data_IF_718464704389
#
_entry.id   IF_718464704389
#
_cell.length_a   1.000
_cell.length_b   1.000
_cell.length_c   1.000
_cell.angle_alpha   90.00
_cell.angle_beta   90.00
_cell.angle_gamma   90.00
#
_symmetry.space_group_name_H-M   'P 1'
#
loop_
_entity.id
_entity.type
_entity.pdbx_description
1 polymer ?
#
# COMPACT_ATOMS: atom_id res chain seq x y z
N UNK A 1 -6.54 -1.10 -2.83
CA UNK A 1 -7.90 -0.65 -2.44
C UNK A 1 -8.46 -0.58 -3.65
N UNK A 2 -7.76 0.84 -4.68
CA UNK A 2 -7.92 1.03 -5.74
C UNK A 2 -8.16 0.40 -6.87
N UNK A 3 -7.47 -0.81 -7.33
CA UNK A 3 -7.71 -1.38 -8.37
C UNK A 3 -9.05 -2.72 -8.11
N UNK A 4 -9.62 -2.99 -7.08
CA UNK A 4 -10.52 -3.85 -6.65
C UNK A 4 -11.74 -2.71 -7.32
N UNK A 5 -11.53 -1.53 -6.83
CA UNK A 5 -13.33 -0.48 -6.38
C UNK A 5 -12.84 -0.16 -8.09
N UNK A 6 -12.13 -0.19 -8.80
CA UNK A 6 -11.89 0.50 -10.38
C UNK A 6 -12.72 -1.05 -11.22
N UNK A 7 -12.50 -2.31 -10.89
CA UNK A 7 -13.00 -3.36 -10.87
C UNK A 7 -14.60 -3.67 -10.83
N UNK A 8 -15.00 -2.87 -9.87
CA UNK A 8 -15.96 -3.14 -9.14
C UNK A 8 -17.37 -2.18 -9.94
N UNK A 9 -16.63 -1.26 -10.51
CA UNK A 9 -17.09 -0.33 -11.15
C UNK A 9 -16.98 -0.19 -12.66
N UNK A 10 -16.79 -0.63 -13.34
CA UNK A 10 -16.60 -1.88 -14.36
C UNK A 10 -17.81 -2.38 -14.60
N UNK A 11 -17.95 -3.20 -13.16
CA UNK A 11 -19.06 -4.41 -13.49
C UNK A 11 -20.57 -3.71 -13.30
N UNK A 12 -20.42 -3.01 -12.02
CA UNK A 12 -21.49 -2.16 -11.45
C UNK A 12 -21.18 -0.48 -11.66
N UNK A 13 -21.34 -0.10 -12.82
CA UNK A 13 -21.33 1.56 -12.57
C UNK A 13 -22.22 2.77 -11.59
N UNK A 14 -23.26 1.72 -11.21
CA UNK A 14 -23.66 2.57 -10.35
C UNK A 14 -23.42 2.04 -8.59
N UNK A 15 -22.60 1.59 -8.26
CA UNK A 15 -22.26 0.81 -7.05
C UNK A 15 -21.88 2.03 -6.19
N UNK A 16 -22.48 2.26 -5.47
CA UNK A 16 -22.43 3.34 -4.24
C UNK A 16 -21.19 3.27 -3.76
N UNK A 17 -21.28 1.99 -3.18
CA UNK A 17 -19.93 1.12 -1.64
C UNK A 17 -18.82 1.33 -2.48
N UNK A 18 -18.62 1.07 -3.88
CA UNK A 18 -17.40 0.66 -4.58
C UNK A 18 -16.89 2.17 -4.32
N UNK A 19 -17.91 3.59 -5.19
CA UNK A 19 -17.40 4.44 -5.64
C UNK A 19 -16.49 5.48 -4.00
N UNK A 20 -17.71 4.83 -2.96
CA UNK A 20 -17.54 5.36 -1.37
C UNK A 20 -15.55 5.11 -0.81
N UNK A 21 -15.50 3.47 -1.20
CA UNK A 21 -14.32 3.11 -0.85
C UNK A 21 -13.18 3.55 -1.92
N UNK A 22 -13.36 3.93 -3.14
CA UNK A 22 -12.54 4.33 -4.12
C UNK A 22 -11.77 5.43 -3.49
N UNK A 23 -12.78 6.83 -3.31
CA UNK A 23 -12.92 7.57 -2.42
C UNK A 23 -12.22 7.78 -1.39
N UNK A 24 -11.74 7.32 -0.53
CA UNK A 24 -11.53 7.01 1.14
C UNK A 24 -9.83 6.72 0.53
N UNK A 25 -9.97 5.79 -0.82
CA UNK A 25 -8.21 4.82 -0.97
C UNK A 25 -7.82 6.42 -1.28
N UNK A 26 -8.49 7.26 -2.44
CA UNK A 26 -7.97 8.23 -3.16
C UNK A 26 -7.31 9.96 -2.02
N UNK A 27 -8.40 9.40 -0.96
CA UNK A 27 -7.82 10.34 0.45
C UNK A 27 -6.81 10.46 0.97
N UNK A 28 -6.59 9.04 0.96
CA UNK A 28 -5.26 8.20 1.98
C UNK A 28 -4.29 8.80 1.22
N UNK A 29 -4.07 8.71 -0.30
CA UNK A 29 -3.36 9.03 -1.06
C UNK A 29 -2.79 10.09 -1.34
N UNK A 30 -3.97 11.10 -0.52
CA UNK A 30 -3.80 12.77 -1.15
C UNK A 30 -4.34 13.35 -2.30
N UNK A 31 -4.68 12.20 -3.09
CA UNK A 31 -5.34 12.82 -4.39
C UNK A 31 -6.77 13.31 -4.39
N UNK A 32 -6.87 14.55 -3.46
CA UNK A 32 -8.30 14.84 -2.92
C UNK A 32 -8.99 15.46 -3.88
N UNK A 33 -9.06 15.46 -5.01
CA UNK A 33 -9.51 15.91 -6.22
C UNK A 33 -10.45 15.00 -6.36
N UNK A 34 -9.96 13.95 -6.95
CA UNK A 34 -10.44 12.40 -7.52
C UNK A 34 -10.95 11.85 -6.19
N UNK A 35 -10.88 11.91 -5.02
CA UNK A 35 -11.74 11.64 -3.59
C UNK A 35 -13.10 12.30 -4.23
N UNK A 36 -12.85 14.00 -4.16
CA UNK A 36 -14.30 14.70 -4.21
C UNK A 36 -15.02 14.10 -5.23
N UNK A 37 -14.73 13.94 -6.39
CA UNK A 37 -15.68 13.25 -7.48
C UNK A 37 -16.11 12.08 -7.43
N UNK A 38 -15.43 10.88 -6.59
CA UNK A 38 -16.43 10.10 -6.11
C UNK A 38 -17.53 10.19 -5.42
N UNK A 39 -17.08 10.99 -4.12
CA UNK A 39 -17.65 11.47 -3.62
C UNK A 39 -19.03 11.97 -3.95
N UNK A 40 -18.95 12.70 -4.45
CA UNK A 40 -19.65 13.57 -5.30
C UNK A 40 -21.09 12.55 -6.09
N UNK A 41 -20.35 11.83 -6.72
CA UNK A 41 -21.11 10.50 -7.07
C UNK A 41 -21.82 9.84 -6.34
N UNK A 42 -21.31 8.99 -4.73
CA UNK A 42 -22.21 8.93 -3.73
C UNK A 42 -23.13 9.35 -3.86
N UNK A 43 -22.86 10.69 -3.30
CA UNK A 43 -24.33 11.67 -3.24
C UNK A 43 -25.29 12.03 -4.36
N UNK A 44 -24.84 11.81 -5.60
CA UNK A 44 -25.74 12.09 -6.66
C UNK A 44 -26.81 10.53 -6.82
N UNK A 45 -26.14 9.66 -6.26
CA UNK A 45 -26.66 7.93 -6.24
C UNK A 45 -27.54 7.82 -5.15
N UNK A 46 -27.02 8.51 -3.98
CA UNK A 46 -27.56 8.03 -2.70
C UNK A 46 -27.25 9.25 -1.92
N UNK A 47 -28.41 10.27 -1.73
CA UNK A 47 -28.02 11.27 -0.97
C UNK A 47 -28.49 11.04 0.44
N UNK A 48 -28.71 10.38 0.82
CA UNK A 48 -29.05 10.51 2.49
C UNK A 48 -27.26 9.65 3.35
N UNK A 49 -26.53 9.52 2.45
CA UNK A 49 -25.30 8.73 2.81
C UNK A 49 -24.46 10.11 3.82
N UNK A 50 -25.20 10.16 4.92
CA UNK A 50 -24.34 11.32 5.71
C UNK A 50 -23.05 11.24 5.66
N UNK A 51 -22.19 10.38 5.86
CA UNK A 51 -21.13 9.90 6.03
C UNK A 51 -20.01 10.48 4.70
N UNK A 52 -20.86 10.37 3.80
CA UNK A 52 -20.37 10.89 2.37
C UNK A 52 -20.10 12.01 2.55
N UNK A 53 -21.42 12.72 3.05
CA UNK A 53 -21.08 14.32 2.89
C UNK A 53 -20.23 14.72 4.26
N UNK A 54 -19.60 14.04 5.30
CA UNK A 54 -18.54 13.96 6.27
C UNK A 54 -17.48 14.48 5.51
N UNK A 55 -17.25 13.16 4.99
CA UNK A 55 -16.14 13.06 4.20
C UNK A 55 -16.02 14.13 3.29
N UNK A 56 -16.85 14.24 2.16
CA UNK A 56 -16.24 15.40 1.16
C UNK A 56 -16.07 16.68 1.71
N UNK A 57 -16.32 17.28 3.10
CA UNK A 57 -16.25 18.36 3.69
C UNK A 57 -14.61 18.46 4.13
N UNK A 58 -14.83 17.12 4.81
CA UNK A 58 -12.81 16.91 5.38
C UNK A 58 -12.43 16.75 3.96
N UNK A 59 -11.92 16.40 2.47
CA UNK A 59 -11.36 16.50 1.59
C UNK A 59 -11.30 17.50 1.26
N UNK A 60 -12.53 18.28 1.30
CA UNK A 60 -12.17 19.62 0.36
C UNK A 60 -11.35 20.80 1.37
N UNK A 61 -11.71 20.68 2.47
CA UNK A 61 -10.87 20.82 3.14
C UNK A 61 -9.30 20.98 3.30
N UNK A 62 -8.95 19.33 3.29
CA UNK A 62 -7.48 18.79 3.50
C UNK A 62 -6.86 19.94 1.82
N UNK A 63 -7.85 20.07 0.86
CA UNK A 63 -7.48 20.23 -0.14
C UNK A 63 -7.13 21.48 -0.15
N UNK A 64 -7.59 22.92 0.72
CA UNK A 64 -7.52 23.98 0.69
C UNK A 64 -6.54 24.18 1.53
N UNK A 65 -6.08 23.18 2.73
CA UNK A 65 -4.77 23.29 3.30
C UNK A 65 -3.50 22.75 2.26
N UNK A 66 -3.86 21.91 1.06
CA UNK A 66 -2.66 21.45 0.82
C UNK A 66 -2.04 22.57 -0.50
N UNK A 67 -3.53 23.69 -0.87
CA UNK A 67 -3.06 24.30 -1.28
C UNK A 67 -2.43 25.72 -0.91
N UNK A 68 -2.68 26.23 -0.07
CA UNK A 68 -1.82 27.23 0.79
C UNK A 68 -0.53 26.76 1.39
N UNK A 69 -0.23 25.82 2.04
CA UNK A 69 1.38 25.20 1.92
C UNK A 69 1.79 25.15 1.10
N UNK A 70 1.44 24.64 -0.53
CA UNK A 70 2.26 24.55 -1.46
C UNK A 70 2.48 26.43 -2.23
N UNK A 71 1.93 27.44 -1.77
CA UNK A 71 1.55 29.06 -1.99
C UNK A 71 2.94 29.42 -1.03
N UNK A 72 3.09 28.57 -0.46
CA UNK A 72 4.10 29.41 1.01
C UNK A 72 5.68 28.82 0.43
N UNK A 73 5.88 28.15 0.00
CA UNK A 73 7.04 27.49 -0.62
C UNK A 73 8.00 27.99 -1.71
N UNK A 74 6.67 29.02 -2.68
CA UNK A 74 7.91 29.60 -3.68
C UNK A 74 8.24 30.65 -3.83
N UNK A 75 8.48 31.21 -2.44
CA UNK A 75 8.46 32.59 -2.38
C UNK A 75 9.99 33.09 -1.65
N UNK A 76 10.63 32.27 -1.88
CA UNK A 76 12.00 32.36 -1.34
C UNK A 76 12.55 33.57 -2.15
N UNK A 77 12.68 34.73 -1.40
CA UNK A 77 13.43 36.09 -1.95
C UNK A 77 14.28 36.48 -2.47
N UNK A 78 14.30 36.95 -3.46
CA UNK A 78 15.35 37.39 -4.53
C UNK A 78 16.00 38.68 -4.10
N UNK A 79 17.72 38.24 -3.53
CA UNK A 79 18.43 38.73 -2.85
C UNK A 79 18.86 39.96 -4.14
N UNK A 80 18.76 41.45 -4.26
CA UNK A 80 19.07 42.44 -5.10
C UNK A 80 20.35 42.95 -4.12
N UNK A 81 21.44 42.69 -4.63
CA UNK A 81 22.73 43.72 -4.27
C UNK A 81 22.80 44.68 -5.50
N UNK A 82 22.79 46.75 -4.31
CA UNK A 82 22.98 47.32 -5.33
C UNK A 82 24.73 47.61 -4.71
N UNK A 83 25.15 47.69 -6.27
CA UNK A 83 26.98 48.07 -6.02
C UNK A 83 26.83 49.91 -5.36
N UNK A 84 27.55 49.62 -3.54
CA UNK A 84 27.54 50.71 -3.55
C UNK A 84 29.50 51.26 -3.47
N UNK A 85 29.74 51.70 -3.85
CA UNK A 85 31.49 52.45 -4.24
C UNK A 85 32.30 52.77 -2.37
N UNK A 86 33.11 52.56 -2.32
CA UNK A 86 33.92 52.61 -1.04
C UNK A 86 33.73 53.71 -0.20
N UNK A 87 33.76 53.29 1.47
CA UNK A 87 34.85 53.96 2.35
C UNK A 87 35.12 52.49 3.61
N UNK A 88 36.23 52.53 4.08
CA UNK A 88 36.70 52.11 5.43
C UNK A 88 36.08 52.31 6.60
N UNK A 89 36.05 51.73 7.10
CA UNK A 89 36.92 51.52 8.23
C UNK A 89 36.43 50.51 9.71
N UNK A 90 37.56 49.41 9.95
CA UNK A 90 37.78 48.50 10.98
C UNK A 90 37.12 48.09 11.94
N UNK A 91 37.04 46.57 12.36
CA UNK A 91 37.57 46.09 13.22
C UNK A 91 37.66 44.30 13.45
N UNK A 92 38.31 44.05 13.52
CA UNK A 92 38.90 42.54 14.74
C UNK A 92 38.41 41.10 13.92
N UNK A 93 39.03 40.07 12.55
CA UNK A 93 38.73 39.02 12.60
C UNK A 93 39.59 38.44 14.06
N UNK A 94 39.82 36.86 13.58
CA UNK A 94 39.88 36.37 12.47
C UNK A 94 39.27 34.68 13.61
N UNK A 95 38.91 33.67 12.85
CA UNK A 95 39.57 32.66 12.62
C UNK A 95 38.34 31.46 11.69
N UNK A 96 38.45 30.91 10.51
CA UNK A 96 39.82 30.18 10.11
C UNK A 96 39.04 28.32 10.42
N UNK A 97 38.76 27.80 9.75
CA UNK A 97 39.31 27.46 8.19
C UNK A 97 38.57 25.93 8.20
N UNK A 98 38.90 25.52 6.83
CA UNK A 98 39.26 25.58 5.45
C UNK A 98 38.22 24.47 4.81
N UNK A 99 38.51 25.24 3.25
CA UNK A 99 38.02 24.05 2.14
C UNK A 99 38.15 22.74 1.77
N UNK A 100 37.99 21.98 1.30
CA UNK A 100 38.63 21.60 0.23
C UNK A 100 37.25 20.47 -0.46
N UNK A 101 36.96 20.73 -1.50
CA UNK A 101 37.20 20.10 -3.14
C UNK A 101 37.35 18.97 -3.67
N UNK A 102 35.85 19.03 -4.71
CA UNK A 102 36.04 18.05 -5.55
C UNK A 102 35.73 16.73 -5.71
N UNK A 103 34.89 16.30 -6.42
CA UNK A 103 34.55 15.43 -7.67
C UNK A 103 35.09 13.79 -7.57
N UNK A 104 34.12 13.12 -7.99
CA UNK A 104 34.72 11.91 -8.41
C UNK A 104 33.53 11.31 -8.38
N UNK A 105 33.71 9.86 -9.56
CA UNK A 105 32.58 9.58 -10.16
C UNK A 105 32.60 7.84 -9.24
N UNK A 106 31.89 7.16 -9.18
CA UNK A 106 31.38 6.07 -8.87
C UNK A 106 29.62 5.50 -8.63
N UNK A 107 29.75 4.39 -9.35
CA UNK A 107 27.97 3.43 -9.49
C UNK A 107 28.68 2.46 -8.06
N UNK A 108 27.95 2.47 -7.12
CA UNK A 108 27.49 0.65 -6.96
C UNK A 108 26.04 0.93 -7.07
N UNK A 109 25.37 -0.68 -7.84
CA UNK A 109 24.31 -0.96 -7.11
C UNK A 109 24.61 -1.75 -5.74
N UNK A 110 23.64 -1.64 -5.08
CA UNK A 110 22.98 -2.47 -3.94
C UNK A 110 21.53 -2.11 -3.26
N UNK A 111 20.95 -3.09 -3.51
CA UNK A 111 20.18 -3.48 -2.14
C UNK A 111 19.10 -2.46 -1.50
N UNK A 112 17.94 -1.61 -2.02
CA UNK A 112 16.96 -1.41 -0.56
C UNK A 112 16.15 -2.70 -0.35
N UNK A 113 15.94 -2.89 1.04
CA UNK A 113 15.59 -4.21 1.96
C UNK A 113 14.04 -3.62 1.28
N UNK A 114 12.89 -3.99 1.13
CA UNK A 114 11.74 -4.40 0.80
C UNK A 114 11.14 -4.53 2.10
N UNK A 115 11.13 -3.42 3.61
CA UNK A 115 10.30 -3.92 4.81
C UNK A 115 9.06 -4.51 4.11
N UNK A 116 8.72 -6.03 4.72
CA UNK A 116 7.65 -7.21 4.55
C UNK A 116 7.41 -6.37 6.01
N UNK A 117 6.05 -5.50 6.41
CA UNK A 117 5.27 -5.84 7.36
C UNK A 117 4.48 -6.38 7.27
N UNK A 118 4.99 -7.75 8.10
CA UNK A 118 4.15 -8.49 8.55
C UNK A 118 3.02 -7.86 10.01
N UNK A 119 2.20 -7.99 9.35
CA UNK A 119 0.97 -7.99 10.04
C UNK A 119 0.20 -9.31 10.95
N UNK A 120 1.29 -9.11 11.82
CA UNK A 120 0.81 -9.59 13.59
C UNK A 120 -0.51 -9.31 13.66
N UNK A 121 -1.08 -10.27 13.03
CA UNK A 121 -2.40 -10.46 13.98
C UNK A 121 -2.12 -11.40 14.77
N UNK A 122 -2.36 -10.82 16.74
CA UNK A 122 -1.97 -12.32 17.89
C UNK A 122 -3.57 -13.01 17.29
N UNK A 123 -3.38 -14.42 17.50
CA UNK A 123 -3.90 -15.23 18.24
C UNK A 123 -3.06 -16.56 18.69
N UNK A 124 -2.91 -16.92 19.58
CA UNK A 124 -1.81 -17.97 20.46
C UNK A 124 -1.78 -19.40 19.85
N UNK A 125 -0.87 -19.81 20.63
CA UNK A 125 -0.05 -21.26 19.60
C UNK A 125 -1.09 -22.25 20.50
N UNK A 126 -1.96 -23.15 19.27
CA UNK A 126 -1.98 -24.27 19.58
C UNK A 126 -1.26 -25.51 18.46
N UNK A 127 -0.21 -25.97 19.13
CA UNK A 127 0.13 -27.25 18.21
C UNK A 127 -0.86 -28.14 18.29
N UNK A 128 -1.21 -28.52 17.25
CA UNK A 128 -2.11 -29.43 16.90
C UNK A 128 -1.56 -30.24 16.24
N UNK A 129 -1.27 -31.18 15.90
CA UNK A 129 -0.01 -31.63 14.32
C UNK A 129 -1.52 -32.07 13.76
N UNK A 130 -1.14 -32.22 12.43
CA UNK A 130 -1.47 -32.93 11.46
C UNK A 130 -3.17 -33.50 11.12
N UNK A 131 -4.04 -32.68 11.39
CA UNK A 131 -5.23 -32.97 11.09
C UNK A 131 -5.81 -32.98 9.67
N UNK A 132 -5.49 -33.99 8.94
CA UNK A 132 -5.64 -34.54 7.79
C UNK A 132 -7.16 -34.25 6.94
N UNK A 133 -8.08 -33.46 7.79
CA UNK A 133 -9.09 -32.70 7.16
C UNK A 133 -8.92 -31.62 7.75
N UNK A 134 -9.04 -30.49 6.62
CA UNK A 134 -9.45 -29.10 6.97
C UNK A 134 -10.87 -29.19 6.84
N UNK A 135 -11.40 -28.20 8.03
CA UNK A 135 -12.75 -28.30 7.83
C UNK A 135 -13.49 -27.02 7.49
N UNK A 136 -12.53 -25.97 7.08
CA UNK A 136 -12.81 -24.61 6.83
C UNK A 136 -10.92 -24.27 5.78
N UNK A 137 -11.29 -23.19 5.10
CA UNK A 137 -10.77 -22.16 4.30
C UNK A 137 -9.65 -21.87 4.84
N UNK A 138 -9.84 -21.02 6.71
CA UNK A 138 -8.62 -20.69 7.17
C UNK A 138 -7.64 -21.76 7.69
N UNK A 139 -8.47 -23.09 8.68
CA UNK A 139 -7.33 -24.09 8.75
C UNK A 139 -6.31 -24.71 7.19
N UNK A 140 -7.27 -24.70 6.38
CA UNK A 140 -7.25 -24.63 4.98
C UNK A 140 -5.38 -24.59 4.32
N UNK A 141 -6.01 -22.96 4.71
CA UNK A 141 -4.71 -21.89 4.53
C UNK A 141 -3.77 -21.94 5.43
N UNK A 142 -3.58 -22.07 6.74
CA UNK A 142 -2.38 -22.03 7.93
C UNK A 142 -1.73 -23.54 7.49
N UNK A 143 -2.56 -24.83 7.16
CA UNK A 143 -1.67 -26.03 7.11
C UNK A 143 -0.94 -25.84 5.50
N UNK A 144 -1.62 -25.42 4.32
CA UNK A 144 -0.86 -24.99 3.52
C UNK A 144 0.29 -23.92 3.47
N UNK A 145 -0.02 -22.92 3.99
CA UNK A 145 1.29 -22.07 4.45
C UNK A 145 2.53 -22.75 5.06
N UNK A 146 2.44 -23.48 6.05
CA UNK A 146 3.41 -24.64 7.02
C UNK A 146 3.94 -25.62 5.85
N UNK A 147 3.35 -26.20 4.95
CA UNK A 147 3.81 -26.76 4.02
C UNK A 147 4.90 -26.32 2.93
N UNK A 148 4.14 -25.80 2.43
CA UNK A 148 4.63 -24.08 1.64
C UNK A 148 5.99 -23.69 2.09
N UNK A 149 6.53 -23.33 3.55
CA UNK A 149 7.32 -22.89 3.85
C UNK A 149 8.45 -24.03 3.96
N UNK A 150 7.96 -25.30 4.19
CA UNK A 150 9.13 -26.80 4.49
C UNK A 150 9.40 -26.67 2.81
N UNK A 151 8.83 -26.62 1.38
CA UNK A 151 8.64 -27.43 0.31
C UNK A 151 8.41 -28.18 0.02
N UNK A 152 7.16 -28.82 1.09
CA UNK A 152 6.83 -30.27 1.44
C UNK A 152 6.02 -30.41 0.36
N UNK A 153 6.10 -31.15 -0.99
CA UNK A 153 5.28 -31.55 -1.88
C UNK A 153 4.16 -32.39 -1.68
N UNK A 154 5.21 -33.50 -0.78
CA UNK A 154 4.38 -34.86 -0.76
C UNK A 154 3.30 -34.54 0.20
N UNK A 155 3.25 -33.92 1.65
CA UNK A 155 2.24 -33.91 2.75
C UNK A 155 1.52 -33.09 2.03
N UNK A 156 1.87 -31.74 1.00
CA UNK A 156 1.10 -30.85 -0.11
C UNK A 156 -0.27 -31.86 -0.51
N UNK A 157 0.47 -33.10 -1.13
CA UNK A 157 -0.73 -33.98 -2.32
C UNK A 157 -1.05 -34.52 -1.08
N UNK A 158 -0.78 -34.84 0.45
CA UNK A 158 -1.88 -35.89 1.02
C UNK A 158 -2.74 -34.56 1.69
N UNK A 159 -2.15 -33.26 1.58
CA UNK A 159 -3.50 -32.22 2.20
C UNK A 159 -4.66 -32.15 1.25
N UNK A 160 -4.14 -31.82 -0.13
CA UNK A 160 -4.86 -31.76 -1.35
C UNK A 160 -5.99 -33.37 -1.30
N UNK A 161 -5.53 -34.15 -0.86
CA UNK A 161 -6.26 -35.75 -1.48
C UNK A 161 -7.21 -35.48 -0.34
N UNK A 162 -7.74 -34.62 0.76
CA UNK A 162 -8.24 -34.49 1.73
C UNK A 162 -8.94 -33.62 1.62
N UNK A 163 -9.55 -33.00 0.91
CA UNK A 163 -10.16 -32.04 0.34
C UNK A 163 -10.62 -32.27 -1.10
N UNK A 164 -12.30 -32.37 -0.62
CA UNK A 164 -13.09 -32.56 -2.04
C UNK A 164 -12.76 -31.57 -3.14
N UNK A 165 -13.50 -32.44 -4.40
CA UNK A 165 -12.93 -31.02 -5.84
C UNK A 165 -13.37 -30.23 -5.45
N UNK A 166 -14.91 -30.11 -5.19
CA UNK A 166 -15.80 -29.17 -5.22
C UNK A 166 -15.83 -28.14 -4.05
N UNK A 167 -15.26 -28.38 -2.53
CA UNK A 167 -14.86 -27.63 -1.85
C UNK A 167 -13.54 -26.77 -1.62
N UNK A 168 -12.31 -27.85 -3.03
CA UNK A 168 -11.23 -26.79 -3.43
C UNK A 168 -11.26 -25.41 -3.53
N UNK A 169 -12.05 -25.33 -4.78
CA UNK A 169 -12.00 -23.49 -5.03
C UNK A 169 -12.41 -22.87 -4.03
N UNK A 170 -13.45 -23.16 -3.16
CA UNK A 170 -13.54 -22.32 -1.50
C UNK A 170 -12.82 -22.66 -0.79
N UNK A 171 -11.55 -23.23 -0.36
CA UNK A 171 -10.91 -23.26 0.37
C UNK A 171 -9.44 -22.88 -0.33
N UNK A 172 -9.56 -22.76 -1.64
CA UNK A 172 -8.35 -21.59 -1.73
C UNK A 172 -8.87 -20.15 -2.82
N UNK A 173 -10.17 -19.59 -2.20
CA UNK A 173 -10.77 -18.35 -2.85
C UNK A 173 -10.01 -17.76 -2.12
N UNK A 174 -9.41 -17.79 -0.81
CA UNK A 174 -9.19 -16.41 -0.05
C UNK A 174 -7.44 -16.07 0.50
N UNK A 175 -6.54 -16.01 -0.64
CA UNK A 175 -5.57 -15.40 -0.85
C UNK A 175 -4.10 -16.83 -0.82
N UNK A 176 -4.25 -17.48 -2.06
CA UNK A 176 -3.36 -18.31 -2.89
C UNK A 176 -2.47 -17.17 -3.94
N UNK A 177 -1.18 -16.75 -3.51
CA UNK A 177 -0.56 -16.17 -4.27
C UNK A 177 0.17 -16.98 -5.62
N UNK A 178 0.30 -16.51 -6.87
CA UNK A 178 0.72 -16.90 -8.08
C UNK A 178 1.93 -18.50 -8.04
N UNK A 179 2.58 -18.56 -6.68
CA UNK A 179 3.51 -19.27 -6.97
C UNK A 179 2.62 -20.75 -5.86
N UNK A 180 2.03 -19.90 -5.04
CA UNK A 180 0.79 -21.40 -4.58
C UNK A 180 0.16 -22.54 -5.90
N UNK A 181 -0.04 -21.97 -6.72
CA UNK A 181 -1.18 -22.94 -7.65
C UNK A 181 0.57 -23.58 -8.59
N UNK A 182 1.60 -22.75 -8.63
CA UNK A 182 3.06 -23.54 -9.06
C UNK A 182 3.37 -25.40 -7.86
N UNK A 183 2.57 -24.79 -6.70
CA UNK A 183 3.18 -25.78 -5.88
C UNK A 183 2.10 -26.89 -5.67
N UNK A 184 0.63 -26.24 -5.94
CA UNK A 184 -0.51 -27.34 -5.85
C UNK A 184 -0.03 -27.99 -6.95
N UNK A 185 0.12 -27.96 -8.43
CA UNK A 185 0.90 -28.28 -9.42
C UNK A 185 1.37 -29.10 -9.52
N UNK A 186 3.21 -28.81 -8.86
CA UNK A 186 3.81 -29.85 -8.50
C UNK A 186 3.60 -30.76 -7.79
N UNK A 187 2.45 -30.70 -6.49
CA UNK A 187 2.50 -31.84 -5.74
C UNK A 187 1.10 -32.52 -6.68
N UNK A 188 0.54 -32.39 -7.81
CA UNK A 188 -0.70 -33.26 -8.33
C UNK A 188 0.54 -33.76 -9.66
N UNK A 189 1.71 -32.84 -9.90
CA UNK A 189 2.40 -34.20 -11.44
C UNK A 189 2.89 -34.85 -10.89
N UNK A 190 3.33 -34.70 -9.03
CA UNK A 190 4.45 -36.10 -8.54
C UNK A 190 3.90 -37.06 -8.48
N UNK A 191 2.33 -37.34 -8.50
CA UNK A 191 1.38 -38.46 -8.02
C UNK A 191 0.35 -39.15 -8.74
#
# INVERSE_FOLDING_TARGET
>A
ALPICSCALKLEPSNVKAFYRRALAYKGLQNYTVSIDDLNKVLKLDSNVAEAQKELQEVSELLKKQRSASSHEKSRKKIQIDEVADVDEEETGPKQQDATKQVGSGDPTEDLPYIREAFENSHSPSEKGALLKPTNAYEFGQAFNVLRSKKDSTACAELLRNVEPKDLPLMITNKLESDAFTMIFQALEGH
#
